data_IF_760393837611
#
_entry.id   IF_760393837611
#
_cell.length_a   1.000
_cell.length_b   1.000
_cell.length_c   1.000
_cell.angle_alpha   90.00
_cell.angle_beta   90.00
_cell.angle_gamma   90.00
#
_symmetry.space_group_name_H-M   'P 1'
#
loop_
_entity.id
_entity.type
_entity.pdbx_description
1 polymer ?
#
# COMPACT_ATOMS: atom_id res chain seq x y z
N UNK A 1 -17.92 -20.58 -24.20
CA UNK A 1 -18.23 -19.75 -22.97
C UNK A 1 -17.76 -18.99 -23.09
N UNK A 2 -18.79 -18.12 -22.74
CA UNK A 2 -18.01 -16.24 -22.25
C UNK A 2 -17.58 -16.40 -20.91
N UNK A 3 -15.95 -16.35 -21.24
CA UNK A 3 -15.69 -16.18 -19.74
C UNK A 3 -15.47 -15.13 -19.60
N UNK A 4 -16.27 -14.61 -17.98
CA UNK A 4 -16.81 -13.60 -17.37
C UNK A 4 -15.69 -13.44 -16.82
N UNK A 5 -14.28 -11.86 -17.20
CA UNK A 5 -13.60 -11.64 -16.82
C UNK A 5 -14.19 -10.82 -15.47
N UNK A 6 -13.39 -11.45 -14.42
CA UNK A 6 -14.31 -10.82 -12.98
C UNK A 6 -13.39 -9.24 -13.31
N UNK A 7 -13.95 -8.81 -12.51
CA UNK A 7 -13.65 -6.71 -12.03
C UNK A 7 -12.06 -6.88 -11.61
N UNK A 8 -11.12 -6.09 -12.52
CA UNK A 8 -9.78 -6.07 -12.33
C UNK A 8 -9.77 -5.53 -11.04
N UNK A 9 -9.15 -6.17 -9.97
CA UNK A 9 -8.60 -5.65 -8.76
C UNK A 9 -7.14 -5.20 -8.61
N UNK A 10 -7.25 -3.19 -8.15
CA UNK A 10 -6.22 -2.23 -8.13
C UNK A 10 -5.82 -2.69 -6.47
N UNK A 11 -4.17 -2.79 -6.53
CA UNK A 11 -3.89 -2.96 -4.90
C UNK A 11 -2.87 -1.63 -4.85
N UNK A 12 -2.21 -0.83 -4.18
CA UNK A 12 -1.49 -0.08 -3.51
C UNK A 12 -0.95 -0.46 -2.51
N UNK A 13 0.63 -0.51 -2.65
CA UNK A 13 1.40 -0.97 -1.19
C UNK A 13 2.29 0.29 -1.01
N UNK A 14 2.56 1.29 -0.53
CA UNK A 14 3.26 2.47 0.10
C UNK A 14 4.71 1.42 0.93
N UNK A 15 5.52 1.58 0.82
CA UNK A 15 6.94 1.70 1.92
C UNK A 15 7.50 2.63 2.06
N UNK A 16 8.10 2.82 3.20
CA UNK A 16 8.81 3.84 4.08
C UNK A 16 10.51 3.23 4.27
N UNK A 17 11.10 3.69 4.42
CA UNK A 17 12.27 3.90 5.16
C UNK A 17 13.11 4.59 6.44
N UNK A 18 12.93 3.77 7.46
CA UNK A 18 13.81 4.75 8.65
C UNK A 18 15.31 5.56 7.84
N UNK A 19 15.70 6.32 8.34
CA UNK A 19 17.58 6.85 8.24
C UNK A 19 18.71 6.12 8.96
N UNK A 20 17.89 5.23 9.43
CA UNK A 20 18.46 4.27 10.52
C UNK A 20 18.86 2.73 9.40
N UNK A 21 18.59 3.15 7.79
CA UNK A 21 18.66 1.76 6.98
C UNK A 21 17.98 0.53 7.25
N UNK A 22 19.18 -0.29 7.30
CA UNK A 22 18.60 -1.86 7.50
C UNK A 22 18.05 -1.95 9.17
N UNK A 23 18.54 -1.20 9.88
CA UNK A 23 18.03 -1.74 11.39
C UNK A 23 17.15 -0.87 12.43
N UNK A 24 16.45 0.14 11.32
CA UNK A 24 15.54 0.76 11.15
C UNK A 24 14.09 0.36 11.00
N UNK A 25 12.49 0.92 11.39
CA UNK A 25 11.49 0.56 10.66
C UNK A 25 11.53 0.70 9.81
N UNK A 26 10.70 -0.41 8.83
CA UNK A 26 10.06 -0.42 7.09
C UNK A 26 8.93 -0.56 6.95
N UNK A 27 8.05 0.30 7.65
CA UNK A 27 6.62 0.59 7.61
C UNK A 27 6.55 0.54 6.10
N UNK A 28 5.30 -0.21 5.81
CA UNK A 28 4.94 -1.09 4.41
C UNK A 28 3.06 -1.13 4.75
N UNK A 29 2.18 -0.05 3.88
CA UNK A 29 0.64 -0.35 4.17
C UNK A 29 0.20 -0.54 2.84
N UNK A 30 -0.86 -1.45 2.68
CA UNK A 30 -1.18 -1.60 1.70
C UNK A 30 -2.99 -0.87 1.64
N UNK A 31 -3.26 -1.00 0.31
CA UNK A 31 -4.88 0.01 0.16
C UNK A 31 -4.96 -0.53 -0.91
N UNK A 32 -6.52 -0.80 -0.49
CA UNK A 32 -7.27 -1.78 -1.63
C UNK A 32 -8.22 -1.01 -2.36
N UNK A 33 -8.84 -1.35 -3.36
CA UNK A 33 -9.56 -0.77 -4.48
C UNK A 33 -9.17 0.86 -4.46
N UNK A 34 -7.79 0.80 -5.00
CA UNK A 34 -7.12 2.12 -5.24
C UNK A 34 -7.88 3.19 -6.65
N UNK A 35 -8.02 4.37 -6.21
CA UNK A 35 -8.08 5.07 -7.52
C UNK A 35 -7.23 5.42 -8.35
N UNK A 36 -8.01 4.94 -9.63
CA UNK A 36 -6.61 5.28 -11.04
C UNK A 36 -6.21 6.20 -11.09
N UNK A 37 -7.16 7.03 -11.53
CA UNK A 37 -6.90 8.60 -11.37
C UNK A 37 -5.85 9.34 -10.70
N UNK A 38 -5.82 8.71 -9.52
CA UNK A 38 -4.65 9.32 -8.30
C UNK A 38 -3.21 8.40 -8.72
N UNK A 39 -3.32 7.63 -9.51
CA UNK A 39 -2.23 7.03 -9.20
C UNK A 39 -0.94 7.68 -10.78
N UNK A 40 -1.65 7.98 -12.05
CA UNK A 40 -0.53 9.42 -12.17
C UNK A 40 -0.27 10.35 -11.42
N UNK A 41 -0.88 10.60 -10.70
CA UNK A 41 -0.59 11.74 -9.37
C UNK A 41 0.43 11.52 -8.49
N UNK A 42 2.05 11.88 -9.24
CA UNK A 42 3.11 11.52 -8.93
C UNK A 42 3.33 12.68 -7.26
N UNK A 43 3.17 13.63 -7.41
CA UNK A 43 2.75 14.61 -6.39
C UNK A 43 1.89 14.35 -5.20
N UNK A 44 0.87 13.98 -5.46
CA UNK A 44 -0.37 13.83 -4.63
C UNK A 44 -0.07 11.91 -3.83
N UNK A 45 0.60 11.62 -4.62
CA UNK A 45 0.75 10.16 -4.18
C UNK A 45 2.29 10.65 -2.88
N UNK A 46 3.46 11.36 -3.10
CA UNK A 46 4.51 11.84 -2.67
C UNK A 46 3.50 12.47 -1.27
N UNK A 47 2.45 13.30 -1.55
CA UNK A 47 2.57 13.98 -0.15
C UNK A 47 1.25 13.24 0.28
N UNK A 48 0.84 12.14 0.27
CA UNK A 48 0.15 11.24 0.89
C UNK A 48 1.27 10.24 1.65
N UNK A 49 2.14 10.11 1.20
CA UNK A 49 3.44 8.99 1.74
C UNK A 49 4.02 9.86 2.70
N UNK A 50 3.47 11.31 2.78
CA UNK A 50 4.88 12.15 4.00
C UNK A 50 5.30 12.92 3.47
N UNK A 51 5.19 13.74 1.98
CA UNK A 51 6.21 14.35 1.44
C UNK A 51 7.44 14.43 1.65
N UNK A 52 8.56 15.04 1.18
CA UNK A 52 10.02 14.80 2.05
C UNK A 52 10.37 14.61 2.56
N UNK A 53 9.43 15.12 4.01
CA UNK A 53 9.94 15.27 5.36
C UNK A 53 9.46 13.65 5.91
N UNK A 54 8.29 13.12 5.39
CA UNK A 54 7.66 11.56 5.87
C UNK A 54 7.20 12.06 7.16
N UNK A 55 7.33 10.94 8.21
CA UNK A 55 6.19 10.74 9.61
C UNK A 55 7.24 9.88 10.70
N UNK A 56 6.86 10.56 11.54
CA UNK A 56 7.06 9.45 12.66
C UNK A 56 6.27 8.51 12.69
N UNK A 57 7.04 7.28 12.83
CA UNK A 57 6.46 6.21 12.81
C UNK A 57 6.86 5.75 14.35
N UNK A 58 5.36 4.60 14.63
CA UNK A 58 6.05 4.51 16.56
C UNK A 58 4.72 3.56 16.99
N UNK A 59 4.35 3.64 18.17
CA UNK A 59 3.51 3.03 18.95
C UNK A 59 2.41 2.85 18.96
N UNK A 60 1.31 4.29 18.09
CA UNK A 60 0.04 4.08 18.12
C UNK A 60 -0.25 3.90 17.05
N UNK A 61 -1.01 2.32 16.74
CA UNK A 61 -1.53 1.48 15.49
C UNK A 61 -3.37 2.40 15.31
N UNK A 62 -3.37 2.89 14.16
CA UNK A 62 -3.92 3.47 13.39
C UNK A 62 -5.11 2.17 12.46
N UNK A 63 -6.15 2.14 12.56
CA UNK A 63 -7.35 0.98 11.92
C UNK A 63 -8.28 1.58 11.27
N UNK A 64 -8.32 1.94 9.83
CA UNK A 64 -9.40 2.13 9.34
C UNK A 64 -9.81 0.83 8.40
N UNK A 65 -11.42 1.15 8.87
CA UNK A 65 -12.50 -0.10 8.16
C UNK A 65 -12.76 0.76 7.13
N UNK A 66 -12.66 0.41 6.03
CA UNK A 66 -13.15 0.71 4.80
C UNK A 66 -14.78 0.01 3.92
N UNK A 67 -15.27 0.38 3.36
CA UNK A 67 -17.01 0.14 3.17
C UNK A 67 -16.80 -1.19 1.89
N UNK A 68 -15.45 -1.87 1.67
CA UNK A 68 -15.40 -2.51 0.38
C UNK A 68 -14.92 -3.82 1.88
N UNK A 69 -15.00 -3.62 2.82
CA UNK A 69 -14.40 -4.91 3.54
C UNK A 69 -13.03 -5.23 3.89
N UNK A 70 -12.08 -3.86 3.57
CA UNK A 70 -10.60 -4.18 3.49
C UNK A 70 -10.65 -2.95 5.04
N UNK A 71 -9.20 -3.13 5.14
CA UNK A 71 -9.16 -2.50 6.49
C UNK A 71 -7.23 -2.12 5.93
N UNK A 72 -6.86 -0.14 6.30
CA UNK A 72 -6.17 0.34 6.21
C UNK A 72 -5.48 0.11 7.43
N UNK A 73 -4.27 -0.19 7.96
CA UNK A 73 -3.34 -0.29 9.33
C UNK A 73 -2.59 0.47 9.14
N UNK A 74 -2.10 1.72 10.10
CA UNK A 74 -0.86 2.30 9.76
C UNK A 74 -0.04 2.54 11.37
N UNK A 75 0.96 3.37 11.26
CA UNK A 75 1.57 3.47 12.68
C UNK A 75 1.74 4.53 13.06
N UNK A 76 1.94 5.67 13.97
CA UNK A 76 2.37 6.63 14.40
C UNK A 76 3.03 7.20 15.51
N UNK A 77 3.58 8.32 15.70
CA UNK A 77 4.44 8.01 16.92
C UNK A 77 3.89 8.62 18.22
N UNK A 78 2.67 9.46 17.60
CA UNK A 78 1.57 9.95 18.44
C UNK A 78 0.35 8.92 17.95
N UNK A 79 -1.01 9.36 18.87
CA UNK A 79 -2.46 9.10 18.29
C UNK A 79 -2.33 9.76 17.34
N UNK A 80 -2.22 11.03 17.08
CA UNK A 80 -2.72 12.22 15.75
C UNK A 80 -2.15 11.77 14.67
N UNK A 81 -1.18 11.61 15.02
CA UNK A 81 -0.08 11.20 13.62
C UNK A 81 -0.89 9.75 12.72
N UNK A 82 -1.09 9.05 14.13
CA UNK A 82 -1.08 7.76 13.32
C UNK A 82 -3.02 8.19 12.81
N UNK A 83 -4.00 8.68 13.50
CA UNK A 83 -4.72 8.87 12.64
C UNK A 83 -5.13 9.75 11.16
N UNK A 84 -4.11 11.03 11.46
CA UNK A 84 -3.55 11.52 10.16
C UNK A 84 -3.25 10.75 8.91
N UNK A 85 -1.99 9.86 9.49
CA UNK A 85 -1.71 8.95 8.33
C UNK A 85 -2.52 7.67 7.84
N UNK A 86 -3.82 7.21 8.72
CA UNK A 86 -4.51 6.45 8.31
C UNK A 86 -5.29 7.17 7.14
N UNK A 87 -5.74 8.34 7.47
CA UNK A 87 -6.90 9.31 6.91
C UNK A 87 -6.34 9.77 5.63
N UNK A 88 -5.04 9.81 4.92
CA UNK A 88 -4.30 10.69 4.51
C UNK A 88 -3.87 9.36 3.18
N UNK A 89 -3.50 7.78 3.43
CA UNK A 89 -4.22 6.88 2.79
C UNK A 89 -5.32 6.53 2.55
N UNK A 90 -6.21 7.07 2.95
CA UNK A 90 -7.86 6.70 3.01
C UNK A 90 -8.03 7.26 1.49
N UNK A 91 -7.02 8.15 0.95
CA UNK A 91 -7.72 8.93 0.09
C UNK A 91 -7.68 8.65 -1.24
N UNK A 92 -6.29 7.77 -1.18
CA UNK A 92 -5.98 7.03 -2.29
C UNK A 92 -7.05 5.59 -2.90
N UNK A 93 -8.18 5.63 -1.86
CA UNK A 93 -8.90 4.59 -2.11
C UNK A 93 -10.21 5.13 -2.87
N UNK A 94 -10.73 4.08 -3.64
CA UNK A 94 -12.54 4.71 -3.84
C UNK A 94 -13.14 4.38 -2.84
N UNK A 95 -12.88 3.18 -1.89
CA UNK A 95 -13.91 2.77 -0.88
C UNK A 95 -14.21 4.11 0.15
N UNK A 96 -15.45 4.39 0.70
CA UNK A 96 -15.51 5.34 1.64
C UNK A 96 -14.80 5.02 3.36
N UNK A 97 -14.04 5.65 4.11
CA UNK A 97 -13.86 5.39 5.43
C UNK A 97 -15.34 4.93 6.40
N UNK A 98 -15.46 4.14 6.78
CA UNK A 98 -16.56 3.61 7.78
C UNK A 98 -16.57 4.53 9.59
N UNK A 99 -15.32 3.44 9.96
CA UNK A 99 -15.03 3.94 11.18
C UNK A 99 -12.80 3.65 11.20
N UNK A 100 -12.40 4.99 11.93
CA UNK A 100 -11.12 4.52 12.04
C UNK A 100 -10.86 4.85 13.88
N UNK A 101 -9.85 3.76 13.99
CA UNK A 101 -9.76 3.39 15.50
C UNK A 101 -8.09 3.47 15.78
N UNK A 102 -7.89 4.41 16.61
CA UNK A 102 -6.41 4.21 17.41
C UNK A 102 -6.34 3.92 18.10
N UNK A 103 -4.97 2.96 18.55
CA UNK A 103 -4.95 2.42 19.73
C UNK A 103 -3.43 2.39 20.12
N UNK A 104 -2.97 2.54 21.15
CA UNK A 104 -1.36 2.36 21.89
C UNK A 104 -1.01 1.00 21.91
N UNK A 105 -0.39 0.60 21.44
CA UNK A 105 0.63 -0.51 21.52
C UNK A 105 1.13 -0.29 22.86
N UNK A 106 0.49 -0.40 23.99
CA UNK A 106 1.19 -0.75 25.36
C UNK A 106 1.95 -2.01 25.27
N UNK A 107 3.21 -1.97 26.26
CA UNK A 107 4.17 -2.90 26.23
C UNK A 107 3.75 -4.25 27.11
N UNK A 108 3.88 -5.12 27.26
CA UNK A 108 3.90 -5.95 28.17
C UNK A 108 4.51 -7.26 28.20
N UNK A 109 4.65 -7.89 29.72
CA UNK A 109 5.90 -8.98 29.80
C UNK A 109 7.17 -8.99 28.12
N UNK A 110 7.47 -10.03 27.96
CA UNK A 110 8.89 -10.13 27.07
C UNK A 110 9.04 -9.12 26.35
N UNK A 111 8.12 -8.52 25.67
CA UNK A 111 8.14 -7.03 25.08
C UNK A 111 9.22 -5.74 25.46
N UNK A 112 9.29 -5.61 27.19
CA UNK A 112 10.08 -5.23 27.86
C UNK A 112 11.23 -5.12 27.87
N UNK A 113 11.69 -6.37 27.40
CA UNK A 113 12.96 -6.75 27.61
C UNK A 113 13.67 -6.84 26.50
N UNK A 114 12.94 -7.27 25.63
CA UNK A 114 13.61 -7.30 24.13
C UNK A 114 13.57 -5.34 23.74
N UNK A 115 14.67 -5.08 23.19
CA UNK A 115 14.90 -3.45 22.48
C UNK A 115 14.34 -3.57 21.11
N UNK A 116 14.58 -4.72 20.13
CA UNK A 116 14.24 -4.49 18.83
C UNK A 116 12.63 -4.52 18.61
N UNK A 117 12.31 -5.37 19.27
CA UNK A 117 10.93 -5.22 19.35
C UNK A 117 9.67 -4.07 19.85
N UNK A 118 10.58 -3.19 20.03
CA UNK A 118 10.52 -1.61 20.35
C UNK A 118 9.70 -0.51 19.37
N UNK A 119 8.53 0.07 19.03
CA UNK A 119 8.07 0.69 17.92
C UNK A 119 8.36 1.80 18.90
N UNK A 120 9.59 2.50 18.75
CA UNK A 120 10.06 3.23 19.45
C UNK A 120 9.81 4.65 18.15
N UNK A 121 9.28 5.99 18.56
CA UNK A 121 9.34 7.31 17.99
C UNK A 121 10.25 7.41 16.26
N UNK A 122 9.93 7.02 15.40
CA UNK A 122 11.59 7.27 15.02
C UNK A 122 10.72 7.96 13.40
N UNK A 123 11.64 8.72 12.65
CA UNK A 123 11.26 9.41 11.91
C UNK A 123 11.39 8.23 10.67
N UNK A 124 10.31 8.64 9.35
CA UNK A 124 10.75 7.87 8.03
C UNK A 124 10.15 8.23 6.88
N UNK A 125 10.55 7.60 5.84
CA UNK A 125 10.65 8.48 4.58
C UNK A 125 9.95 7.62 3.60
N UNK A 126 9.31 8.45 3.04
CA UNK A 126 8.31 7.48 1.49
C UNK A 126 9.63 7.06 0.70
N UNK A 127 9.60 5.44 0.69
CA UNK A 127 10.70 5.05 -0.24
C UNK A 127 10.19 4.85 -1.88
N UNK A 128 9.22 3.73 -1.66
CA UNK A 128 8.32 3.41 -3.15
C UNK A 128 6.81 3.13 -2.76
N UNK A 129 6.21 3.08 -3.48
CA UNK A 129 5.14 2.47 -4.03
C UNK A 129 4.91 1.20 -5.25
N UNK A 130 4.44 0.41 -4.57
CA UNK A 130 3.99 -1.09 -5.22
C UNK A 130 2.47 -1.27 -5.47
N UNK A 131 2.47 -1.14 -7.21
CA UNK A 131 1.08 -1.23 -7.61
C UNK A 131 1.15 -2.16 -7.95
N UNK A 132 -0.33 -3.46 -8.00
CA UNK A 132 -0.35 -4.32 -8.01
C UNK A 132 -1.99 -4.61 -9.06
N UNK A 133 -1.78 -4.90 -10.24
CA UNK A 133 -3.00 -5.14 -11.10
C UNK A 133 -3.50 -6.91 -10.88
N UNK A 134 -4.52 -7.22 -10.04
CA UNK A 134 -5.07 -8.78 -10.38
C UNK A 134 -6.00 -8.98 -11.34
N UNK A 135 -5.83 -9.50 -12.43
CA UNK A 135 -7.40 -9.90 -13.33
C UNK A 135 -7.35 -11.44 -13.00
N UNK A 136 -8.42 -11.68 -12.80
CA UNK A 136 -8.75 -13.07 -12.21
C UNK A 136 -9.69 -13.96 -13.30
N UNK A 137 -9.29 -15.40 -13.16
CA UNK A 137 -9.51 -16.35 -14.43
C UNK A 137 -10.41 -17.62 -13.47
N UNK A 138 -11.07 -18.38 -14.36
CA UNK A 138 -12.29 -19.23 -13.94
C UNK A 138 -10.97 -20.47 -14.12
N UNK A 139 -10.34 -20.83 -15.03
CA UNK A 139 -9.34 -21.35 -15.61
C UNK A 139 -8.06 -21.17 -15.02
N UNK A 140 -6.78 -21.93 -15.03
CA UNK A 140 -5.43 -21.79 -14.77
C UNK A 140 -4.58 -21.90 -16.58
N UNK A 141 -4.20 -20.21 -15.93
CA UNK A 141 -3.55 -20.17 -17.07
C UNK A 141 -1.72 -19.96 -16.82
N UNK A 142 -1.01 -20.29 -17.37
CA UNK A 142 0.24 -19.57 -17.66
C UNK A 142 0.53 -18.86 -16.67
N UNK A 143 1.27 -18.61 -15.48
CA UNK A 143 1.68 -17.51 -14.67
C UNK A 143 0.49 -17.35 -13.87
N UNK A 144 -0.06 -17.78 -13.96
CA UNK A 144 -1.71 -17.74 -12.80
C UNK A 144 -1.45 -17.86 -11.50
N UNK A 145 -1.70 -17.98 -10.30
CA UNK A 145 -1.66 -18.25 -9.12
C UNK A 145 -3.12 -18.52 -8.40
N UNK A 146 -3.59 -19.49 -7.71
CA UNK A 146 -4.58 -20.02 -7.07
C UNK A 146 -5.04 -19.08 -6.16
N UNK A 147 -6.35 -18.94 -6.08
CA UNK A 147 -7.04 -17.62 -4.98
C UNK A 147 -8.14 -18.31 -4.70
N UNK A 148 -8.98 -18.18 -3.54
CA UNK A 148 -10.32 -18.58 -3.07
C UNK A 148 -11.07 -18.12 -4.16
N UNK A 149 -11.01 -17.20 -5.03
CA UNK A 149 -11.46 -16.76 -5.98
C UNK A 149 -10.96 -16.98 -7.32
N UNK A 150 -10.55 -18.45 -7.77
CA UNK A 150 -10.16 -18.85 -8.99
C UNK A 150 -8.59 -18.29 -9.28
N UNK A 151 -8.18 -17.87 -10.36
CA UNK A 151 -6.55 -18.07 -10.56
C UNK A 151 -6.48 -16.80 -11.07
N UNK A 152 -4.98 -16.21 -10.66
CA UNK A 152 -5.14 -14.62 -10.98
C UNK A 152 -3.63 -14.34 -11.47
N UNK A 153 -3.48 -13.91 -12.37
CA UNK A 153 -2.00 -12.91 -13.30
C UNK A 153 -1.72 -11.63 -12.15
N UNK A 154 -0.82 -11.90 -11.88
CA UNK A 154 -0.17 -10.26 -10.84
C UNK A 154 0.30 -9.64 -12.00
N UNK A 155 0.02 -8.20 -12.52
CA UNK A 155 0.93 -7.52 -12.80
C UNK A 155 1.21 -6.41 -11.68
N UNK A 156 2.88 -6.16 -11.18
CA UNK A 156 3.41 -4.86 -10.71
C UNK A 156 4.46 -4.41 -10.83
N UNK A 157 4.40 -3.15 -10.41
CA UNK A 157 5.43 -3.02 -10.07
C UNK A 157 6.13 -1.82 -9.21
N UNK A 158 7.07 -1.78 -8.88
CA UNK A 158 7.71 -0.95 -7.65
C UNK A 158 8.39 0.05 -8.48
N UNK A 159 8.02 1.59 -7.76
CA UNK A 159 7.58 2.77 -8.55
C UNK A 159 8.23 4.01 -7.56
N UNK A 160 9.43 4.10 -7.64
CA UNK A 160 10.23 5.14 -6.53
C UNK A 160 9.84 6.51 -5.90
N UNK A 161 9.00 6.55 -5.07
CA UNK A 161 8.49 7.81 -5.03
C UNK A 161 9.44 9.05 -3.69
N UNK A 162 10.32 8.73 -3.60
CA UNK A 162 11.42 9.16 -2.87
C UNK A 162 11.99 10.72 -3.58
N UNK A 163 11.97 10.83 -4.99
CA UNK A 163 12.64 11.95 -5.37
C UNK A 163 11.64 12.92 -5.47
N UNK A 164 12.18 14.30 -5.56
CA UNK A 164 11.54 15.35 -5.71
C UNK A 164 11.51 15.41 -6.91
N UNK A 165 11.65 15.10 -7.76
CA UNK A 165 10.87 14.74 -9.46
C UNK A 165 10.53 13.89 -9.64
N UNK A 166 9.45 13.86 -10.17
CA UNK A 166 8.74 12.84 -11.18
C UNK A 166 9.88 11.90 -12.18
N UNK A 167 9.78 10.71 -12.08
CA UNK A 167 10.87 9.89 -12.95
C UNK A 167 9.96 10.06 -14.70
N UNK A 168 10.96 10.01 -15.31
CA UNK A 168 10.40 10.15 -16.52
C UNK A 168 9.62 8.80 -17.08
N UNK A 169 9.96 7.76 -17.03
CA UNK A 169 9.50 6.32 -17.10
C UNK A 169 7.51 6.35 -15.81
N UNK A 170 7.41 7.26 -15.09
CA UNK A 170 6.52 7.25 -14.48
C UNK A 170 5.12 6.67 -15.43
N UNK A 171 4.91 7.45 -16.25
CA UNK A 171 3.43 7.30 -16.76
C UNK A 171 3.10 6.53 -17.70
N UNK A 172 4.51 5.69 -18.12
CA UNK A 172 4.41 4.56 -19.12
C UNK A 172 4.26 3.53 -18.22
N UNK A 173 4.57 3.10 -17.18
CA UNK A 173 4.73 1.94 -16.45
C UNK A 173 3.28 1.72 -15.15
N UNK A 174 2.74 3.20 -15.03
CA UNK A 174 1.73 3.33 -14.40
C UNK A 174 1.10 2.30 -16.07
N UNK A 175 0.54 3.17 -16.73
CA UNK A 175 -0.23 2.81 -18.05
C UNK A 175 0.15 1.30 -18.17
N UNK A 176 1.48 0.89 -18.36
CA UNK A 176 1.43 -0.71 -18.39
C UNK A 176 0.25 -1.37 -17.15
N UNK A 177 0.62 -0.99 -15.89
CA UNK A 177 0.29 -1.69 -14.94
C UNK A 177 -1.42 -1.52 -14.89
N UNK A 178 -2.47 -0.72 -15.15
CA UNK A 178 -2.86 -0.40 -15.70
C UNK A 178 -4.18 -1.23 -16.52
N UNK A 179 -3.20 -1.45 -18.01
CA UNK A 179 -3.64 -1.94 -18.86
C UNK A 179 -3.86 -3.54 -18.19
N UNK A 180 -2.95 -3.90 -17.57
CA UNK A 180 -3.30 -5.24 -16.84
C UNK A 180 -2.45 -6.44 -17.51
N UNK A 181 -2.71 -7.63 -17.33
CA UNK A 181 -2.27 -8.89 -17.93
C UNK A 181 -2.64 -9.42 -19.61
N UNK A 182 -1.72 -9.19 -20.60
CA UNK A 182 -1.96 -9.57 -22.02
C UNK A 182 -2.00 -11.06 -21.88
N UNK A 183 -2.60 -11.75 -22.37
CA UNK A 183 -2.58 -12.96 -21.75
C UNK A 183 -2.62 -13.57 -23.67
N UNK A 184 -1.92 -13.66 -24.57
CA UNK A 184 -1.75 -13.76 -26.17
C UNK A 184 -2.05 -15.06 -25.98
N UNK A 185 -3.37 -15.48 -26.80
CA UNK A 185 -3.72 -17.33 -26.99
C UNK A 185 -2.75 -18.29 -27.18
N UNK A 186 -2.18 -19.11 -27.28
CA UNK A 186 -1.53 -19.93 -28.03
C UNK A 186 -2.97 -20.39 -29.03
N UNK A 187 -2.82 -20.30 -30.06
CA UNK A 187 -2.99 -20.61 -31.10
C UNK A 187 -3.00 -22.25 -31.12
#
# INVERSE_FOLDING_TARGET
MITQAQPLELYCRIEWRSPLGNAGPRPSYQISSVKRSKLSDYEFIRLVAGGSNGYLWGRYKAVASMSDGHFITCYGGTEDAAEERALALTTLSDANVQVINVTEEKRSAVRLTIKGLRKESTQVQPYRIIITNRKYYTEPHPGSRASKRGYFIPISAALSIRSATKPADWDQRISQILLGPTVSNPG
#
